data_IF_778695665409
#
_entry.id   IF_778695665409
#
_cell.length_a   1.000
_cell.length_b   1.000
_cell.length_c   1.000
_cell.angle_alpha   90.00
_cell.angle_beta   90.00
_cell.angle_gamma   90.00
#
_symmetry.space_group_name_H-M   'P 1'
#
loop_
_entity.id
_entity.type
_entity.pdbx_description
1 polymer ?
#
# COMPACT_ATOMS: atom_id res chain seq x y z
N UNK A 1 11.57 -7.56 -11.15
CA UNK A 1 11.05 -7.14 -10.20
C UNK A 1 10.97 -8.42 -9.12
N UNK A 2 11.30 -7.44 -7.73
CA UNK A 2 11.25 -8.45 -6.46
C UNK A 2 10.02 -9.03 -6.41
N UNK A 3 10.05 -9.73 -5.20
CA UNK A 3 8.60 -10.46 -4.64
C UNK A 3 8.17 -9.28 -3.86
N UNK A 4 8.76 -8.50 -3.17
CA UNK A 4 8.84 -7.02 -2.60
C UNK A 4 7.83 -5.80 -3.72
N UNK A 5 8.35 -5.58 -4.59
CA UNK A 5 8.02 -4.81 -5.68
C UNK A 5 6.65 -4.98 -6.24
N UNK A 6 6.18 -6.69 -6.17
CA UNK A 6 5.08 -7.36 -6.91
C UNK A 6 3.94 -7.29 -6.01
N UNK A 7 4.62 -7.42 -4.08
CA UNK A 7 3.61 -7.17 -3.30
C UNK A 7 3.18 -5.83 -3.23
N UNK A 8 4.15 -4.60 -3.64
CA UNK A 8 3.66 -3.64 -3.50
C UNK A 8 2.67 -2.73 -4.43
N UNK A 9 2.78 -3.50 -5.48
CA UNK A 9 1.55 -3.25 -6.61
C UNK A 9 0.42 -3.64 -6.35
N UNK A 10 0.39 -4.65 -5.63
CA UNK A 10 -1.18 -5.55 -5.38
C UNK A 10 -1.68 -4.90 -3.95
N UNK A 11 -0.67 -4.04 -3.21
CA UNK A 11 -1.56 -3.40 -2.05
C UNK A 11 -1.69 -2.01 -2.48
N UNK A 12 -1.19 -1.53 -3.73
CA UNK A 12 -1.40 -0.24 -4.15
C UNK A 12 -2.28 0.04 -5.03
N UNK A 13 -3.11 -1.47 -5.88
CA UNK A 13 -4.03 -1.80 -6.14
C UNK A 13 -5.22 -1.56 -5.69
N UNK A 14 -5.11 -2.46 -4.31
CA UNK A 14 -5.92 -2.93 -3.35
C UNK A 14 -6.79 -1.39 -2.91
N UNK A 15 -5.36 -0.58 -2.20
CA UNK A 15 -5.97 0.46 -1.57
C UNK A 15 -6.66 1.95 -2.48
N UNK A 16 -5.95 2.01 -3.91
CA UNK A 16 -6.67 2.44 -4.65
C UNK A 16 -8.18 2.17 -5.07
N UNK A 17 -8.21 0.66 -5.08
CA UNK A 17 -9.90 0.65 -5.38
C UNK A 17 -10.72 0.72 -4.32
N UNK A 18 -10.21 0.45 -2.92
CA UNK A 18 -10.79 0.97 -2.17
C UNK A 18 -11.39 2.51 -2.09
N UNK A 19 -10.37 3.35 -2.09
CA UNK A 19 -10.15 4.33 -1.87
C UNK A 19 -11.54 4.73 -3.50
N UNK A 20 -11.42 4.30 -4.04
CA UNK A 20 -12.43 4.64 -5.31
C UNK A 20 -13.90 4.00 -4.81
N UNK A 21 -14.23 3.28 -4.30
CA UNK A 21 -15.14 2.83 -3.67
C UNK A 21 -15.96 3.60 -2.76
N UNK A 22 -14.80 4.08 -1.68
CA UNK A 22 -15.45 5.13 -0.96
C UNK A 22 -15.77 6.46 -1.94
N UNK A 23 -15.30 6.62 -2.54
CA UNK A 23 -15.27 7.88 -3.23
C UNK A 23 -16.63 7.87 -4.09
N UNK A 24 -16.99 6.67 -4.57
CA UNK A 24 -18.90 6.60 -4.83
C UNK A 24 -19.72 6.60 -3.97
N UNK A 25 -19.23 6.85 -2.36
CA UNK A 25 -20.39 7.04 -1.51
C UNK A 25 -21.06 8.69 -1.36
N UNK A 26 -22.18 8.67 -1.50
CA UNK A 26 -22.73 10.23 -1.17
C UNK A 26 -22.45 10.26 0.31
N UNK A 27 -21.58 10.13 0.81
CA UNK A 27 -21.34 10.22 2.61
C UNK A 27 -20.18 9.68 2.67
N UNK A 28 -19.92 10.51 4.04
CA UNK A 28 -18.36 9.77 4.38
C UNK A 28 -18.30 8.03 4.47
N UNK A 29 -17.28 7.35 4.06
CA UNK A 29 -17.19 6.30 4.06
C UNK A 29 -17.13 6.01 5.43
N UNK A 30 -18.09 4.56 6.05
CA UNK A 30 -17.97 3.94 7.16
C UNK A 30 -16.55 3.55 8.02
N UNK A 31 -16.49 3.61 9.29
CA UNK A 31 -15.20 3.69 9.79
C UNK A 31 -14.71 2.20 9.60
N UNK A 32 -15.19 1.38 9.26
CA UNK A 32 -14.08 0.36 8.87
C UNK A 32 -13.57 0.33 7.80
N UNK A 33 -13.90 1.22 6.58
CA UNK A 33 -13.53 1.43 5.01
C UNK A 33 -12.68 2.19 5.58
N UNK A 34 -12.58 3.42 6.31
CA UNK A 34 -11.43 4.29 6.54
C UNK A 34 -10.32 3.45 7.14
N UNK A 35 -10.42 2.66 8.16
CA UNK A 35 -9.39 1.67 8.92
C UNK A 35 -9.23 0.93 8.04
N UNK A 36 -9.47 0.17 7.17
CA UNK A 36 -9.05 -0.77 5.77
C UNK A 36 -8.00 -0.05 4.66
N UNK A 37 -8.65 1.26 4.72
CA UNK A 37 -7.51 2.01 4.17
C UNK A 37 -6.31 2.34 4.91
N UNK A 38 -6.36 2.91 5.88
CA UNK A 38 -5.28 3.29 6.77
C UNK A 38 -4.39 2.07 6.95
N UNK A 39 -5.05 0.58 7.51
CA UNK A 39 -4.08 -0.21 7.37
C UNK A 39 -3.53 -0.63 6.53
N UNK A 40 -4.11 -0.85 5.20
CA UNK A 40 -2.64 -1.08 3.84
C UNK A 40 -1.95 0.29 3.54
N UNK A 41 -2.38 1.39 3.66
CA UNK A 41 -1.45 2.28 3.75
C UNK A 41 0.24 2.34 4.80
N UNK A 42 -0.07 1.96 5.82
CA UNK A 42 0.65 1.34 6.68
C UNK A 42 1.57 0.21 6.28
N UNK A 43 0.53 -0.79 5.76
CA UNK A 43 1.56 -2.13 4.84
C UNK A 43 2.03 -1.47 3.62
N UNK A 44 1.85 -0.68 3.00
CA UNK A 44 2.61 -0.07 1.71
C UNK A 44 3.74 0.64 2.48
N UNK A 45 3.35 1.41 3.43
CA UNK A 45 5.08 2.42 3.78
C UNK A 45 5.91 0.98 4.38
N UNK A 46 5.94 -0.03 5.45
CA UNK A 46 6.51 -0.62 5.41
C UNK A 46 7.02 -1.69 4.46
N UNK A 47 6.12 -2.03 3.42
CA UNK A 47 7.03 -2.69 2.24
C UNK A 47 7.82 -2.19 1.83
N UNK A 48 7.87 -0.19 1.29
CA UNK A 48 8.17 0.52 0.54
C UNK A 48 9.74 0.57 1.41
N UNK A 49 9.75 0.75 2.76
CA UNK A 49 10.72 0.94 3.67
C UNK A 49 11.61 0.00 3.67
N UNK A 50 10.97 -1.87 3.10
CA UNK A 50 12.04 -2.87 3.07
C UNK A 50 12.59 -2.97 1.61
N UNK A 51 11.79 -2.19 0.67
CA UNK A 51 12.52 -2.11 -0.76
C UNK A 51 13.84 -1.52 -0.67
N UNK A 52 13.53 -0.37 0.03
CA UNK A 52 15.01 0.89 0.18
C UNK A 52 15.43 0.19 0.55
N UNK A 53 15.61 -0.36 2.07
CA UNK A 53 16.45 -1.31 2.28
C UNK A 53 17.59 -1.73 1.55
N UNK A 54 17.03 -3.45 1.19
CA UNK A 54 17.16 -4.51 -0.22
C UNK A 54 17.86 -3.11 -1.40
N UNK A 55 17.98 -2.35 -1.32
CA UNK A 55 18.38 -1.50 -2.69
C UNK A 55 19.46 -0.75 -1.68
N UNK A 56 19.74 -0.64 -0.87
CA UNK A 56 20.50 0.30 -0.11
C UNK A 56 21.43 -1.08 0.43
N UNK A 57 21.02 -1.82 0.95
CA UNK A 57 21.86 -3.18 1.39
C UNK A 57 22.50 -3.93 0.42
N UNK A 58 22.81 -3.64 -1.39
CA UNK A 58 23.64 -4.31 -2.04
C UNK A 58 25.02 -3.23 -2.43
N UNK A 59 25.85 -3.48 -1.25
CA UNK A 59 27.34 -2.96 -1.77
C UNK A 59 27.90 -3.84 -2.79
N UNK A 60 27.39 -3.37 -4.02
CA UNK A 60 28.35 -4.39 -5.12
C UNK A 60 28.98 -3.13 -6.02
N UNK A 61 30.59 -3.17 -5.68
CA UNK A 61 31.39 -2.41 -6.88
C UNK A 61 31.06 -2.68 -8.30
#
# INVERSE_FOLDING_TARGET
MSDLEALLDRLKAAQRMLVLQAAELAMLPPDGTLRKIADLENTIAAVEALIDEERHADPRP
#
